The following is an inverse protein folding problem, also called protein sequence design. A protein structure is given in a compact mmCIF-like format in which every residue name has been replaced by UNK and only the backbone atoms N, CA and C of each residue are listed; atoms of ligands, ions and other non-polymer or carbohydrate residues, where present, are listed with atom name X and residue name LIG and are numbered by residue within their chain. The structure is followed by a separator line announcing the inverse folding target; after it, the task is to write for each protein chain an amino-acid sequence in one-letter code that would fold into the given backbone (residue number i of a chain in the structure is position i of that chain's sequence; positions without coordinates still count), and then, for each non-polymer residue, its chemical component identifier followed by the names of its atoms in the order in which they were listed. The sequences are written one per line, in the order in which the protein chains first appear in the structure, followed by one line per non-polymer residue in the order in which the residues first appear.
data_IF_507507098654
#
_entry.id   IF_507507098654
#
_cell.length_a   1.000
_cell.length_b   1.000
_cell.length_c   1.000
_cell.angle_alpha   90.00
_cell.angle_beta   90.00
_cell.angle_gamma   90.00
#
_symmetry.space_group_name_H-M   'P 1'
#
loop_
_entity.id
_entity.type
_entity.pdbx_description
1 polymer ?
#
# COMPACT_ATOMS: atom_id res chain seq x y z
N UNK A 1 -11.43 6.85 -18.08
CA UNK A 1 -11.54 5.93 -18.86
C UNK A 1 -12.16 6.35 -20.17
N UNK A 2 -11.63 6.54 -21.22
CA UNK A 2 -12.13 7.28 -22.61
C UNK A 2 -11.03 6.60 -23.86
N UNK A 3 -10.37 4.89 -24.04
CA UNK A 3 -10.03 4.43 -25.18
C UNK A 3 -10.90 4.34 -26.29
N UNK A 4 -11.16 5.28 -27.15
CA UNK A 4 -11.87 5.38 -28.52
C UNK A 4 -10.99 3.87 -29.76
N UNK A 5 -11.71 2.91 -29.55
CA UNK A 5 -11.32 1.79 -30.80
C UNK A 5 -11.91 2.73 -31.76
N UNK A 6 -10.92 3.16 -32.61
CA UNK A 6 -11.57 3.53 -33.61
C UNK A 6 -10.81 2.41 -34.54
N UNK A 7 -11.77 1.41 -34.74
CA UNK A 7 -11.62 0.58 -36.22
C UNK A 7 -11.31 1.05 -37.49
N UNK A 8 -10.36 1.78 -37.82
CA UNK A 8 -10.57 1.46 -39.53
C UNK A 8 -9.33 1.23 -40.37
N UNK A 9 -9.17 -0.06 -40.24
CA UNK A 9 -8.27 -0.19 -41.67
C UNK A 9 -9.11 -1.46 -42.73
N UNK A 10 -9.16 -0.11 -43.68
CA UNK A 10 -9.85 -0.75 -45.15
C UNK A 10 -8.65 -0.09 -45.73
N UNK A 11 -7.67 -0.40 -46.52
CA UNK A 11 -6.85 -0.59 -47.44
C UNK A 11 -6.40 -1.48 -48.05
N UNK A 12 -6.22 -1.01 -49.58
CA UNK A 12 -6.94 -1.63 -50.54
C UNK A 12 -5.65 -3.04 -50.03
N UNK A 13 -6.25 -4.47 -50.37
CA UNK A 13 -5.66 -5.54 -50.87
C UNK A 13 -5.25 -5.75 -52.55
N UNK A 14 -4.20 -5.19 -52.90
CA UNK A 14 -3.84 -5.57 -53.91
C UNK A 14 -1.92 -5.19 -53.83
N UNK A 15 -1.51 -6.53 -54.14
CA UNK A 15 -0.15 -6.85 -53.66
C UNK A 15 0.75 -6.34 -52.28
N UNK A 16 0.66 -6.86 -51.31
CA UNK A 16 1.42 -7.33 -50.11
C UNK A 16 1.86 -8.42 -50.61
N UNK A 17 3.16 -9.03 -50.56
CA UNK A 17 3.84 -10.30 -50.94
C UNK A 17 3.48 -11.22 -49.31
N UNK A 18 3.36 -12.46 -49.09
CA UNK A 18 3.37 -12.98 -48.31
C UNK A 18 4.49 -12.61 -47.07
N UNK A 19 5.93 -12.17 -47.66
CA UNK A 19 6.68 -11.65 -46.53
C UNK A 19 6.27 -10.41 -45.80
N UNK A 20 5.64 -9.61 -46.35
CA UNK A 20 5.15 -8.85 -45.73
C UNK A 20 4.21 -8.62 -44.38
N UNK A 21 3.05 -9.32 -44.65
CA UNK A 21 2.30 -10.33 -43.89
C UNK A 21 2.75 -10.99 -42.73
N UNK A 22 3.45 -11.60 -43.07
CA UNK A 22 4.38 -12.39 -41.80
C UNK A 22 5.05 -11.66 -41.03
N UNK A 23 6.07 -10.50 -41.49
CA UNK A 23 6.58 -9.39 -40.83
C UNK A 23 5.87 -8.69 -40.16
N UNK A 24 4.81 -8.16 -40.41
CA UNK A 24 3.67 -7.35 -39.70
C UNK A 24 3.07 -8.58 -38.36
N UNK A 25 2.99 -9.76 -38.52
CA UNK A 25 2.26 -10.50 -37.68
C UNK A 25 3.69 -10.74 -36.37
N UNK A 26 5.06 -10.68 -37.33
CA UNK A 26 6.04 -10.93 -36.28
C UNK A 26 6.62 -9.55 -35.06
N UNK A 27 6.20 -8.09 -36.03
CA UNK A 27 5.97 -7.07 -35.07
C UNK A 27 5.07 -7.03 -34.07
N UNK A 28 3.24 -7.26 -34.41
CA UNK A 28 2.75 -7.47 -33.42
C UNK A 28 2.61 -8.34 -32.56
N UNK A 29 3.17 -9.17 -32.88
CA UNK A 29 3.24 -10.88 -31.96
C UNK A 29 4.60 -10.29 -30.73
N UNK A 30 5.81 -9.64 -31.17
CA UNK A 30 6.84 -9.40 -30.38
C UNK A 30 6.07 -7.97 -29.17
N UNK A 31 5.51 -7.08 -29.81
CA UNK A 31 4.78 -5.85 -29.18
C UNK A 31 4.07 -6.36 -28.16
N UNK A 32 3.06 -7.76 -28.77
CA UNK A 32 1.88 -7.95 -27.62
C UNK A 32 2.30 -8.77 -26.68
N UNK A 33 4.06 -9.49 -26.46
CA UNK A 33 4.86 -10.03 -25.70
C UNK A 33 5.32 -9.14 -25.03
N UNK A 34 5.86 -8.13 -25.87
CA UNK A 34 6.28 -7.06 -24.93
C UNK A 34 5.59 -6.55 -23.62
N UNK A 35 4.36 -6.36 -24.19
CA UNK A 35 3.03 -5.91 -23.34
C UNK A 35 2.53 -6.49 -22.38
N UNK A 36 2.52 -8.24 -22.58
CA UNK A 36 2.44 -9.16 -21.41
C UNK A 36 3.44 -9.35 -20.49
N UNK A 37 4.63 -9.11 -20.94
CA UNK A 37 5.69 -9.25 -19.99
C UNK A 37 5.76 -7.83 -18.82
N UNK A 38 5.55 -6.65 -19.65
CA UNK A 38 5.38 -5.46 -18.18
C UNK A 38 4.11 -5.84 -18.00
N UNK A 39 2.81 -6.38 -18.29
CA UNK A 39 1.58 -6.26 -17.32
C UNK A 39 2.23 -7.23 -16.39
N UNK A 40 2.93 -8.82 -16.51
CA UNK A 40 3.33 -9.51 -15.52
C UNK A 40 4.08 -9.20 -14.76
N UNK A 41 5.09 -7.98 -15.18
CA UNK A 41 6.48 -7.31 -14.19
C UNK A 41 5.43 -6.50 -13.34
N UNK A 42 4.65 -5.54 -13.68
CA UNK A 42 4.33 -5.09 -12.95
C UNK A 42 2.88 -5.51 -11.63
N UNK A 43 2.71 -6.84 -12.44
CA UNK A 43 1.67 -7.33 -11.57
C UNK A 43 2.34 -8.21 -10.09
N UNK A 44 3.93 -8.71 -10.52
CA UNK A 44 5.02 -9.53 -9.29
C UNK A 44 5.51 -7.92 -8.62
N UNK A 45 5.41 -6.78 -9.27
CA UNK A 45 6.32 -5.48 -8.07
C UNK A 45 4.75 -5.44 -7.45
N UNK A 46 3.33 -5.31 -7.92
CA UNK A 46 2.33 -5.12 -6.73
C UNK A 46 2.15 -5.79 -6.10
N UNK A 47 2.04 -7.71 -6.49
CA UNK A 47 1.99 -8.40 -5.06
C UNK A 47 3.22 -8.58 -4.23
N UNK A 48 4.62 -7.74 -4.61
CA UNK A 48 5.58 -8.11 -3.53
C UNK A 48 5.24 -6.49 -2.59
N UNK A 49 5.03 -5.71 -3.14
CA UNK A 49 4.65 -4.34 -2.52
C UNK A 49 3.51 -4.75 -1.23
N UNK A 50 2.43 -5.29 -1.51
CA UNK A 50 1.25 -5.85 -0.79
C UNK A 50 1.97 -7.20 -0.01
N UNK A 51 2.54 -7.77 -0.33
CA UNK A 51 3.33 -8.73 0.80
C UNK A 51 4.21 -7.71 1.69
N UNK A 52 4.50 -6.92 1.44
CA UNK A 52 6.14 -6.16 2.01
C UNK A 52 4.90 -5.24 2.79
N UNK A 53 3.78 -4.66 2.76
CA UNK A 53 2.85 -4.12 3.58
C UNK A 53 2.05 -4.71 4.43
N UNK A 54 2.02 -6.11 3.95
CA UNK A 54 1.40 -6.80 5.24
C UNK A 54 2.07 -6.91 5.92
N UNK A 55 3.66 -7.16 5.77
CA UNK A 55 4.25 -7.52 6.38
C UNK A 55 4.92 -6.92 7.95
N UNK A 56 5.05 -5.13 7.16
CA UNK A 56 5.12 -4.17 8.19
C UNK A 56 3.77 -3.76 9.12
N UNK A 57 2.99 -4.57 8.66
CA UNK A 57 1.46 -4.01 9.61
C UNK A 57 1.14 -5.10 10.09
N UNK A 58 1.75 -6.47 10.47
CA UNK A 58 2.40 -7.47 11.06
C UNK A 58 2.98 -7.06 12.35
N UNK A 59 4.35 -6.65 12.03
CA UNK A 59 5.12 -5.66 12.82
C UNK A 59 4.34 -3.91 13.51
N UNK A 60 3.66 -3.52 12.82
CA UNK A 60 2.98 -2.54 13.77
C UNK A 60 1.99 -2.78 14.61
N UNK A 61 1.76 -3.97 14.46
CA UNK A 61 0.68 -5.03 15.47
C UNK A 61 1.40 -5.33 16.85
N UNK A 62 2.39 -5.59 16.80
CA UNK A 62 3.88 -6.49 17.81
C UNK A 62 4.00 -5.08 18.09
N UNK A 63 4.09 -4.08 17.69
CA UNK A 63 4.62 -2.28 18.13
C UNK A 63 3.62 -1.95 19.25
N UNK A 64 2.58 -2.07 18.79
CA UNK A 64 1.36 -1.94 19.54
C UNK A 64 1.12 -2.71 21.38
N UNK A 65 1.51 -4.01 20.76
CA UNK A 65 1.79 -4.59 22.21
C UNK A 65 2.91 -4.34 23.33
N UNK A 66 3.73 -4.08 22.47
CA UNK A 66 5.04 -3.20 23.23
C UNK A 66 4.67 -2.10 24.10
N UNK A 67 4.20 -1.01 23.08
CA UNK A 67 3.75 0.58 23.31
C UNK A 67 2.64 0.09 24.58
N UNK A 68 1.88 -0.79 24.48
CA UNK A 68 1.12 -0.99 25.45
C UNK A 68 1.39 -1.33 26.81
N UNK A 69 2.71 -2.41 26.51
CA UNK A 69 3.13 -2.96 27.90
C UNK A 69 3.79 -1.88 28.54
N UNK A 70 4.97 -1.01 27.55
CA UNK A 70 5.59 0.07 28.17
C UNK A 70 4.81 1.52 28.47
N UNK A 71 3.43 1.46 28.82
CA UNK A 71 2.75 2.34 29.50
C UNK A 71 2.33 2.27 31.30
N UNK A 72 3.22 1.30 31.89
CA UNK A 72 2.70 0.76 33.30
C UNK A 72 3.40 1.63 33.67
N UNK A 73 4.81 2.17 33.14
CA UNK A 73 5.12 2.92 33.89
C UNK A 73 4.75 4.97 34.08
N UNK A 74 4.09 4.81 33.25
CA UNK A 74 3.38 6.57 33.15
C UNK A 74 2.26 7.16 34.32
N UNK A 75 2.50 8.17 34.42
CA UNK A 75 1.61 8.88 35.44
C UNK A 75 0.22 8.65 34.66
N UNK A 76 -0.96 8.81 35.82
CA UNK A 76 -2.00 8.17 35.05
C UNK A 76 -2.83 9.42 33.91
N UNK A 77 -2.32 10.71 33.67
CA UNK A 77 -2.56 11.45 32.90
C UNK A 77 -2.33 11.08 31.90
N UNK A 78 -0.55 10.99 31.82
CA UNK A 78 0.33 10.63 30.38
C UNK A 78 -0.17 9.20 29.97
N UNK A 79 0.16 8.44 30.49
CA UNK A 79 -0.61 6.88 30.48
C UNK A 79 -2.41 6.80 29.68
N UNK A 80 -3.32 7.56 29.89
CA UNK A 80 -4.19 8.04 29.40
C UNK A 80 -4.42 8.25 28.21
N UNK A 81 -2.96 9.35 27.94
CA UNK A 81 -3.17 9.78 26.61
C UNK A 81 -2.48 9.12 25.84
N UNK A 82 -1.71 8.22 26.40
CA UNK A 82 -0.79 6.98 25.15
C UNK A 82 -1.65 6.13 24.77
N UNK A 83 -2.18 5.70 26.01
CA UNK A 83 -3.56 4.56 25.99
C UNK A 83 -4.46 5.00 24.61
N UNK A 84 -4.92 6.30 24.76
CA UNK A 84 -5.65 6.32 23.29
C UNK A 84 -4.89 6.84 22.18
N UNK A 85 -3.99 7.14 22.10
CA UNK A 85 -2.98 7.01 20.66
C UNK A 85 -2.34 5.53 20.24
N UNK A 86 -2.19 4.95 21.60
CA UNK A 86 -1.40 3.62 20.88
C UNK A 86 -3.34 2.56 20.19
N UNK A 87 -4.38 3.22 21.02
CA UNK A 87 -5.61 2.39 20.55
C UNK A 87 -5.92 3.04 18.90
N UNK A 88 -5.48 4.32 18.58
CA UNK A 88 -6.05 4.78 17.67
C UNK A 88 -4.88 4.16 16.13
N UNK A 89 -3.82 4.02 17.24
CA UNK A 89 -2.82 3.26 16.09
C UNK A 89 -3.28 1.79 15.78
N UNK A 90 -3.59 1.22 16.78
CA UNK A 90 -4.01 -0.41 16.41
C UNK A 90 -5.53 -0.18 15.93
N UNK A 91 -6.36 1.06 15.86
CA UNK A 91 -7.10 0.78 14.55
C UNK A 91 -6.86 1.14 13.43
N UNK A 92 -5.89 1.83 13.31
CA UNK A 92 -5.47 2.35 12.28
C UNK A 92 -4.58 1.30 11.19
N UNK A 93 -3.93 0.18 12.16
CA UNK A 93 -2.85 -0.90 11.43
C UNK A 93 -4.68 -2.09 11.56
N UNK A 94 -5.25 -2.11 12.09
CA UNK A 94 -6.12 -3.23 11.47
C UNK A 94 -6.99 -3.12 10.59
N UNK A 95 -7.05 -1.37 10.32
CA UNK A 95 -7.53 -0.63 8.46
C UNK A 95 -6.35 -1.18 7.67
N UNK A 96 -5.42 -1.00 7.92
CA UNK A 96 -4.24 -1.11 6.47
C UNK A 96 -4.34 -2.64 6.35
N UNK A 97 -4.60 -3.57 7.47
CA UNK A 97 -4.56 -4.83 6.84
C UNK A 97 -5.91 -5.06 6.07
N UNK A 98 -7.15 -4.85 6.63
CA UNK A 98 -8.50 -4.71 6.03
C UNK A 98 -8.44 -3.97 4.26
N UNK A 99 -7.77 -2.80 4.26
CA UNK A 99 -7.49 -2.55 2.92
C UNK A 99 -6.36 -3.48 1.71
N UNK A 100 -5.23 -4.04 2.43
CA UNK A 100 -4.06 -4.42 1.41
C UNK A 100 -5.18 -6.17 1.37
N UNK A 101 -5.77 -6.50 2.36
CA UNK A 101 -6.64 -7.87 1.99
C UNK A 101 -7.41 -7.12 0.84
N UNK A 102 -8.41 -5.96 0.78
CA UNK A 102 -9.17 -5.90 -0.27
C UNK A 102 -8.35 -5.91 -1.26
N UNK A 103 -7.21 -5.27 -1.16
CA UNK A 103 -6.66 -5.08 -2.86
C UNK A 103 -5.78 -6.20 -3.43
N UNK A 104 -5.77 -7.30 -2.17
CA UNK A 104 -5.23 -8.16 -3.08
C UNK A 104 -6.44 -9.23 -3.76
N UNK A 105 -7.69 -9.34 -3.00
CA UNK A 105 -8.45 -10.16 -3.11
C UNK A 105 -9.06 -9.33 -4.28
N UNK A 106 -9.46 -7.72 -4.55
CA UNK A 106 -10.53 -7.39 -5.18
C UNK A 106 -9.73 -6.93 -6.96
N UNK A 107 -8.10 -6.59 -6.24
CA UNK A 107 -7.16 -5.62 -7.22
C UNK A 107 -7.11 -3.88 -6.96
N UNK A 108 -6.10 -3.89 -7.24
CA UNK A 108 -5.98 -2.24 -6.58
C UNK A 108 -6.61 -1.66 -7.12
N UNK A 109 -7.24 -1.11 -8.92
CA UNK A 109 -8.27 -0.15 -8.65
C UNK A 109 -9.83 0.13 -8.04
N UNK A 110 -10.27 -1.31 -7.53
CA UNK A 110 -11.03 -1.30 -6.27
C UNK A 110 -11.20 -1.40 -5.42
N UNK A 111 -9.57 -0.76 -4.54
CA UNK A 111 -9.44 -1.22 -3.43
C UNK A 111 -8.63 0.50 -3.03
N UNK A 112 -8.49 1.72 -4.21
CA UNK A 112 -7.76 2.73 -4.22
C UNK A 112 -8.64 3.14 -2.55
N UNK A 113 -9.58 4.11 -2.83
CA UNK A 113 -10.28 4.34 -1.18
C UNK A 113 -10.42 3.43 -0.21
N UNK A 114 -10.05 2.33 -0.02
CA UNK A 114 -9.96 1.54 1.11
C UNK A 114 -8.04 2.08 1.75
N UNK A 115 -7.39 1.78 0.19
CA UNK A 115 -5.93 2.31 1.05
C UNK A 115 -5.85 3.58 1.29
N UNK A 116 -6.90 4.83 0.46
CA UNK A 116 -6.50 5.95 1.04
C UNK A 116 -6.83 6.65 2.02
N UNK A 117 -8.07 5.89 2.45
CA UNK A 117 -8.40 5.80 3.87
C UNK A 117 -7.69 5.62 4.87
N UNK A 118 -7.31 4.14 4.51
CA UNK A 118 -5.95 3.42 5.62
C UNK A 118 -4.77 4.17 5.96
N UNK A 119 -4.57 4.78 4.97
CA UNK A 119 -3.54 5.67 5.01
C UNK A 119 -3.09 7.05 5.95
N UNK A 120 -4.71 7.67 5.56
CA UNK A 120 -4.83 8.86 6.39
C UNK A 120 -5.17 8.59 7.83
N UNK A 121 -5.76 7.49 8.11
CA UNK A 121 -5.77 6.99 9.66
C UNK A 121 -4.67 6.86 10.51
N UNK A 122 -3.59 5.96 9.55
CA UNK A 122 -2.10 5.55 9.61
C UNK A 122 -1.68 6.77 9.96
N UNK A 123 -1.75 7.79 9.16
CA UNK A 123 -0.78 9.49 9.37
C UNK A 123 -1.44 9.68 10.63
N UNK A 124 -2.64 9.82 10.93
CA UNK A 124 -3.49 10.82 12.11
C UNK A 124 -2.91 9.88 13.30
N UNK A 125 -2.93 8.75 13.50
CA UNK A 125 -2.20 7.87 14.19
C UNK A 125 -1.07 8.17 14.89
N UNK A 126 -0.07 8.04 13.61
CA UNK A 126 1.26 8.77 13.81
C UNK A 126 1.36 10.29 14.53
N UNK A 127 0.27 10.79 14.39
CA UNK A 127 0.33 12.17 14.84
C UNK A 127 0.09 12.26 16.21
N UNK A 128 -1.12 11.66 16.69
CA UNK A 128 -1.43 11.54 18.12
C UNK A 128 -0.51 10.33 19.23
N UNK A 129 0.31 9.82 18.09
CA UNK A 129 1.54 9.32 19.06
C UNK A 129 2.78 10.01 19.07
N UNK A 130 3.07 10.75 18.36
CA UNK A 130 3.98 11.55 18.10
C UNK A 130 3.81 13.03 19.46
N UNK A 131 2.36 13.34 20.02
CA UNK A 131 1.81 14.19 20.80
C UNK A 131 1.83 13.71 21.81
N UNK A 132 1.19 11.99 22.07
CA UNK A 132 1.74 11.51 23.36
C UNK A 132 2.57 11.32 23.84
N UNK A 133 4.00 10.88 23.19
CA UNK A 133 5.54 10.72 23.21
C UNK A 133 5.78 11.91 23.87
N UNK A 134 5.66 13.29 23.30
CA UNK A 134 6.08 14.50 24.26
C UNK A 134 5.56 14.63 25.67
N UNK A 135 4.99 13.56 26.01
CA UNK A 135 4.37 13.86 27.22
C UNK A 135 4.69 12.51 28.15
N UNK A 136 5.36 11.48 27.63
CA UNK A 136 5.09 9.90 28.35
C UNK A 136 6.72 9.87 28.94
N UNK A 137 7.48 10.67 28.74
CA UNK A 137 9.08 10.79 29.76
C UNK A 137 9.44 9.82 28.40
N UNK A 138 11.16 9.39 28.96
CA UNK A 138 12.05 8.76 27.98
C UNK A 138 11.57 7.32 27.92
N UNK A 139 10.97 6.44 28.94
CA UNK A 139 10.83 5.12 28.37
C UNK A 139 10.17 5.01 27.91
N UNK A 140 8.69 5.27 28.31
CA UNK A 140 7.70 5.62 27.51
C UNK A 140 7.16 6.41 26.15
N UNK A 141 8.19 6.93 26.31
CA UNK A 141 8.83 7.78 25.16
C UNK A 141 8.80 7.14 23.61
N UNK A 142 10.13 5.90 24.22
CA UNK A 142 10.54 5.36 22.90
C UNK A 142 10.04 4.18 22.09
N UNK A 143 8.98 3.54 23.37
CA UNK A 143 7.94 2.70 22.71
C UNK A 143 7.30 3.26 21.44
N UNK A 144 6.56 4.40 22.17
CA UNK A 144 5.68 4.95 21.02
C UNK A 144 6.39 5.65 19.98
N UNK A 145 7.38 6.38 20.08
CA UNK A 145 8.44 6.88 19.00
C UNK A 145 8.47 5.43 18.14
N UNK A 146 9.09 4.06 18.28
CA UNK A 146 9.16 3.00 17.52
C UNK A 146 7.45 2.52 16.91
N UNK A 147 6.71 2.78 17.48
CA UNK A 147 5.43 2.44 16.85
C UNK A 147 5.05 3.11 15.51
N UNK A 148 5.59 4.53 16.10
CA UNK A 148 5.14 5.63 15.20
C UNK A 148 6.45 5.66 13.80
N UNK A 149 7.28 5.93 14.05
CA UNK A 149 8.07 5.42 12.82
C UNK A 149 7.66 3.83 12.14
N UNK A 150 7.40 2.92 13.35
CA UNK A 150 6.50 1.80 12.24
C UNK A 150 5.54 2.38 11.33
N UNK A 151 4.12 2.51 11.85
CA UNK A 151 3.36 3.13 10.84
C UNK A 151 3.94 4.38 10.17
N UNK A 152 4.83 5.15 9.76
CA UNK A 152 5.43 5.37 8.84
C UNK A 152 6.20 4.84 7.76
N UNK A 153 6.14 3.77 8.15
CA UNK A 153 7.10 2.78 6.92
C UNK A 153 5.54 2.16 6.44
N UNK A 154 4.09 1.76 7.46
CA UNK A 154 3.18 1.15 6.63
C UNK A 154 2.46 2.14 5.81
N UNK A 155 2.58 3.15 6.60
CA UNK A 155 2.31 4.55 5.26
C UNK A 155 2.76 4.46 4.08
N UNK A 156 3.99 4.27 4.01
CA UNK A 156 4.58 4.64 2.92
C UNK A 156 4.47 3.28 2.34
N UNK A 157 3.94 2.02 2.11
CA UNK A 157 4.06 0.76 1.69
C UNK A 157 2.73 1.30 1.02
N UNK A 158 1.63 1.80 1.74
CA UNK A 158 0.44 1.73 1.23
C UNK A 158 0.45 2.67 0.14
N UNK A 159 1.31 3.71 0.23
CA UNK A 159 1.58 4.55 -0.93
C UNK A 159 1.95 4.23 -1.91
N UNK A 160 3.00 3.23 -1.62
CA UNK A 160 3.54 2.62 -3.08
C UNK A 160 2.72 1.43 -3.52
N UNK A 161 1.81 0.65 -2.87
CA UNK A 161 0.61 -0.07 -3.22
C UNK A 161 -0.48 0.38 -3.90
N UNK A 162 -0.64 1.49 -4.29
CA UNK A 162 -1.48 2.31 -5.13
C UNK A 162 -1.38 3.56 -5.78
N UNK A 163 0.49 3.75 -5.89
CA UNK A 163 0.99 3.97 -7.12
C UNK A 163 1.40 3.25 -8.07
N UNK A 164 1.30 2.26 -8.23
CA UNK A 164 1.30 0.90 -9.86
C UNK A 164 0.00 1.13 -10.83
#
# INVERSE_FOLDING_TARGET
MRLAAAGVLALGLAACTDADVDRAADEVAEAAQGAADDVTGAGDALQQALADAQAHADEARARVDEARAALGGLDEQARAQADAAVTSAQSAVDEAEAALAQARDQGQAASQEAVASARERVETARAELDAATANAGAEGGDALRSLADQLDTLGQDLQEATAG
#
